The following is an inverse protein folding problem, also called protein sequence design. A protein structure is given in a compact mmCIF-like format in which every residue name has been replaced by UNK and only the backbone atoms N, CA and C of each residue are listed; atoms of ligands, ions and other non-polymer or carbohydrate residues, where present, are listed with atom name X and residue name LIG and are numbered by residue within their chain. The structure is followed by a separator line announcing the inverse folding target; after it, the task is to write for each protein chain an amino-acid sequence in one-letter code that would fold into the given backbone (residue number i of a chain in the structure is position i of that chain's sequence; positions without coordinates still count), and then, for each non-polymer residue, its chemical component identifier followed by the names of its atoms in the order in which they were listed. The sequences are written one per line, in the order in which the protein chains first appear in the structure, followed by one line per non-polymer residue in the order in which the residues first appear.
data_IF_750519794365
#
_entry.id   IF_750519794365
#
_cell.length_a   1.000
_cell.length_b   1.000
_cell.length_c   1.000
_cell.angle_alpha   90.00
_cell.angle_beta   90.00
_cell.angle_gamma   90.00
#
_symmetry.space_group_name_H-M   'P 1'
#
loop_
_entity.id
_entity.type
_entity.pdbx_description
1 polymer ?
#
# COMPACT_ATOMS: atom_id res chain seq x y z
N UNK A 1 -10.25 -10.02 22.83
CA UNK A 1 -9.93 -8.17 22.12
C UNK A 1 -10.18 -8.46 20.43
N UNK A 2 -11.08 -8.15 19.90
CA UNK A 2 -11.37 -7.77 18.71
C UNK A 2 -10.88 -6.77 17.21
N UNK A 3 -9.89 -6.87 16.67
CA UNK A 3 -9.74 -5.80 15.73
C UNK A 3 -10.47 -5.86 14.73
N UNK A 4 -11.78 -4.77 14.23
CA UNK A 4 -12.44 -4.63 13.16
C UNK A 4 -11.57 -3.94 11.52
N UNK A 5 -11.37 -4.75 11.27
CA UNK A 5 -11.23 -4.44 9.83
C UNK A 5 -12.44 -3.36 9.12
N UNK A 6 -12.09 -2.34 8.15
CA UNK A 6 -12.50 -1.59 7.38
C UNK A 6 -12.84 -1.97 6.15
N UNK A 7 -13.91 -2.25 5.63
CA UNK A 7 -14.40 -2.80 4.26
C UNK A 7 -14.41 -1.24 3.66
N UNK A 8 -13.80 -1.33 2.47
CA UNK A 8 -13.85 -0.45 1.20
C UNK A 8 -14.76 -0.73 0.44
N UNK A 9 -15.96 0.40 0.81
CA UNK A 9 -17.32 0.37 -0.43
C UNK A 9 -17.18 1.71 -0.82
N UNK A 10 -16.86 2.45 -2.18
CA UNK A 10 -17.48 3.46 -2.18
C UNK A 10 -18.26 3.48 -3.80
N UNK A 11 -19.47 3.70 -3.83
CA UNK A 11 -20.72 3.41 -4.53
C UNK A 11 -21.04 4.87 -4.84
N UNK A 12 -20.51 5.70 -5.60
CA UNK A 12 -20.98 6.96 -5.99
C UNK A 12 -22.00 6.90 -6.55
N UNK A 13 -23.56 7.66 -5.82
CA UNK A 13 -24.47 8.11 -6.72
C UNK A 13 -24.62 9.69 -6.06
N UNK A 14 -24.10 10.59 -7.52
CA UNK A 14 -24.51 11.77 -7.48
C UNK A 14 -26.28 12.00 -7.62
N UNK A 15 -27.20 12.56 -6.56
CA UNK A 15 -28.44 13.18 -6.88
C UNK A 15 -28.26 14.96 -7.12
N UNK A 16 -27.90 15.69 -7.69
CA UNK A 16 -28.38 17.10 -7.99
C UNK A 16 -29.83 17.29 -7.98
N UNK A 17 -30.50 17.97 -7.07
CA UNK A 17 -31.91 18.67 -6.95
C UNK A 17 -31.10 19.96 -5.79
N UNK A 18 -31.76 21.28 -7.04
CA UNK A 18 -32.94 21.83 -7.64
C UNK A 18 -32.95 22.95 -6.98
N UNK A 19 -32.82 24.00 -7.71
CA UNK A 19 -33.48 25.57 -7.73
C UNK A 19 -34.58 26.03 -6.21
N UNK A 20 -34.69 27.31 -5.32
CA UNK A 20 -35.15 28.03 -5.81
C UNK A 20 -34.18 29.31 -4.96
N UNK A 21 -34.23 30.61 -5.75
CA UNK A 21 -33.62 31.31 -5.37
C UNK A 21 -35.04 32.68 -5.05
N UNK A 22 -35.39 32.72 -3.29
CA UNK A 22 -36.15 33.81 -2.90
C UNK A 22 -35.57 34.69 -2.78
N UNK A 23 -36.03 36.08 -2.89
CA UNK A 23 -34.90 37.26 -2.88
C UNK A 23 -35.32 37.82 -1.03
N UNK A 24 -34.24 37.67 -0.26
CA UNK A 24 -34.52 38.75 0.40
C UNK A 24 -32.73 39.10 0.96
N UNK A 25 -32.36 40.21 1.35
CA UNK A 25 -31.75 41.13 1.67
C UNK A 25 -30.60 39.92 3.37
N UNK A 26 -29.71 40.43 2.95
CA UNK A 26 -28.47 40.53 4.37
C UNK A 26 -27.95 39.04 4.63
N UNK A 27 -26.27 38.46 4.56
CA UNK A 27 -25.79 38.03 5.77
C UNK A 27 -24.10 38.13 5.08
N UNK A 28 -23.03 38.83 5.59
CA UNK A 28 -21.87 38.38 5.03
C UNK A 28 -20.95 37.27 6.00
N UNK A 29 -21.27 36.32 5.77
CA UNK A 29 -20.67 35.29 6.61
C UNK A 29 -19.84 34.53 5.53
N UNK A 30 -18.12 34.88 5.59
CA UNK A 30 -17.03 34.90 5.77
C UNK A 30 -16.63 33.79 6.68
N UNK A 31 -17.41 32.39 6.17
CA UNK A 31 -16.37 31.34 6.37
C UNK A 31 -14.87 30.95 5.93
N UNK A 32 -13.91 31.68 6.82
CA UNK A 32 -12.70 31.18 6.50
C UNK A 32 -12.48 29.72 6.38
N UNK A 33 -12.80 28.86 5.19
CA UNK A 33 -12.65 28.01 5.12
C UNK A 33 -11.29 27.44 5.50
N UNK A 34 -11.09 26.55 6.82
CA UNK A 34 -9.69 26.39 7.33
C UNK A 34 -9.28 24.74 6.22
N UNK A 35 -9.10 25.43 5.25
CA UNK A 35 -8.09 24.27 4.80
C UNK A 35 -7.28 23.29 5.89
N UNK A 36 -7.27 22.41 6.62
CA UNK A 36 -6.41 21.20 6.64
C UNK A 36 -6.23 20.33 6.27
N UNK A 37 -5.53 21.10 4.86
CA UNK A 37 -4.41 20.09 4.40
C UNK A 37 -3.45 19.28 5.36
N UNK A 38 -3.64 18.29 5.49
CA UNK A 38 -2.91 17.08 6.31
C UNK A 38 -2.28 16.75 5.43
N UNK A 39 -1.11 17.52 4.73
CA UNK A 39 -0.49 17.00 4.05
C UNK A 39 0.73 16.08 5.16
N UNK A 40 -0.19 14.85 5.37
CA UNK A 40 0.56 13.71 5.05
C UNK A 40 2.36 13.76 4.91
N UNK A 41 3.01 14.50 5.78
CA UNK A 41 4.68 14.36 5.24
C UNK A 41 4.89 13.35 5.07
N UNK A 42 4.57 11.74 4.24
CA UNK A 42 5.49 10.52 4.12
C UNK A 42 7.02 11.23 4.07
N UNK A 43 7.61 11.17 4.87
CA UNK A 43 8.59 11.70 4.74
C UNK A 43 9.40 10.44 3.89
N UNK A 44 9.63 10.65 2.72
CA UNK A 44 9.87 10.25 1.46
C UNK A 44 11.31 9.24 2.14
N UNK A 45 11.27 8.28 2.82
CA UNK A 45 12.44 7.01 3.01
C UNK A 45 13.57 6.66 1.88
N UNK A 46 14.86 7.68 1.84
CA UNK A 46 15.45 7.60 0.85
C UNK A 46 15.57 6.15 -0.03
N UNK A 47 15.35 5.98 -1.02
CA UNK A 47 15.61 3.89 -1.87
C UNK A 47 16.72 4.17 -1.74
N UNK A 48 17.71 3.16 -0.72
CA UNK A 48 19.21 3.39 -1.17
C UNK A 48 19.65 2.07 -1.90
N UNK A 49 18.46 1.12 -1.95
CA UNK A 49 18.78 -0.02 -2.53
C UNK A 49 17.66 -1.01 -3.63
N UNK A 50 17.73 -1.67 -4.59
CA UNK A 50 16.64 -2.93 -4.64
C UNK A 50 17.70 -3.86 -4.83
N UNK A 51 16.95 -5.37 -4.56
CA UNK A 51 17.24 -6.44 -4.23
C UNK A 51 15.84 -7.47 -4.77
N UNK A 52 15.87 -8.46 -5.29
CA UNK A 52 14.94 -9.97 -5.39
C UNK A 52 14.94 -10.67 -4.12
N UNK A 53 13.84 -10.98 -4.06
CA UNK A 53 13.73 -11.73 -3.15
C UNK A 53 12.91 -13.64 -3.55
N UNK A 54 13.27 -14.06 -3.03
CA UNK A 54 11.85 -15.28 -3.57
C UNK A 54 12.33 -16.24 -2.37
N UNK A 55 11.08 -17.48 -2.13
CA UNK A 55 11.01 -18.12 -1.33
C UNK A 55 9.72 -19.38 -1.98
N UNK A 56 9.39 -20.33 -1.02
CA UNK A 56 8.31 -21.72 -1.26
C UNK A 56 6.89 -20.74 -0.49
N UNK A 57 6.05 -21.32 -1.57
CA UNK A 57 4.92 -20.84 -1.19
C UNK A 57 3.72 -22.42 -1.25
N UNK A 58 3.14 -22.56 -0.18
CA UNK A 58 2.71 -23.81 -0.41
C UNK A 58 0.96 -23.41 -0.53
N UNK A 59 -0.11 -23.44 -1.62
CA UNK A 59 -1.16 -23.02 -1.74
C UNK A 59 -1.54 -23.78 -3.09
N UNK A 60 -2.79 -22.81 -3.31
CA UNK A 60 -3.65 -23.10 -4.65
C UNK A 60 -3.58 -21.61 -6.03
N UNK A 61 -3.55 -21.73 -7.11
CA UNK A 61 -3.67 -20.44 -8.00
C UNK A 61 -4.63 -19.70 -7.34
N UNK A 62 -5.76 -19.38 -6.57
CA UNK A 62 -6.24 -18.42 -6.30
C UNK A 62 -5.62 -17.68 -5.55
N UNK A 63 -4.71 -18.23 -4.74
CA UNK A 63 -3.78 -17.85 -3.57
C UNK A 63 -2.54 -16.94 -3.61
N UNK A 64 -2.18 -17.17 -5.03
CA UNK A 64 -1.17 -16.30 -5.62
C UNK A 64 -1.76 -14.71 -5.74
N UNK A 65 -1.48 -14.31 -4.48
CA UNK A 65 -1.72 -12.68 -4.04
C UNK A 65 -0.34 -12.23 -4.11
N UNK A 66 -0.62 -10.58 -4.16
CA UNK A 66 0.57 -9.64 -3.77
C UNK A 66 0.83 -10.02 -2.49
N UNK A 67 -0.62 -10.01 -1.36
CA UNK A 67 -0.37 -10.27 -0.01
C UNK A 67 0.71 -11.67 0.48
N UNK A 68 0.50 -12.62 -0.30
CA UNK A 68 0.66 -13.94 0.19
C UNK A 68 2.55 -13.77 -0.57
N UNK A 69 2.51 -13.57 -1.99
CA UNK A 69 4.14 -13.19 -2.14
C UNK A 69 5.14 -12.35 -1.15
N UNK A 70 4.34 -11.15 -0.55
CA UNK A 70 4.71 -10.21 0.29
C UNK A 70 4.87 -10.84 1.78
N UNK A 71 4.14 -11.86 2.23
CA UNK A 71 4.67 -12.72 3.51
C UNK A 71 5.40 -13.97 3.04
N UNK A 72 5.79 -14.36 1.96
CA UNK A 72 6.40 -15.38 1.78
C UNK A 72 7.89 -14.96 1.42
N UNK A 73 7.93 -14.05 1.12
CA UNK A 73 9.54 -13.12 0.83
C UNK A 73 10.10 -12.32 1.44
N UNK A 74 8.95 -11.48 2.60
CA UNK A 74 9.71 -10.72 3.33
C UNK A 74 10.99 -10.69 4.28
N UNK A 75 10.92 -11.79 4.88
CA UNK A 75 12.13 -12.10 5.71
C UNK A 75 13.37 -12.33 4.75
N UNK A 76 13.46 -12.84 3.84
CA UNK A 76 14.30 -13.21 2.41
C UNK A 76 14.81 -11.41 2.16
N UNK A 77 14.23 -10.84 1.66
CA UNK A 77 13.91 -9.44 1.53
C UNK A 77 14.96 -8.43 2.10
N UNK A 78 14.67 -8.17 3.62
CA UNK A 78 14.74 -7.76 4.47
C UNK A 78 16.44 -8.52 4.68
N UNK A 79 16.45 -9.35 4.73
CA UNK A 79 17.91 -9.72 5.35
C UNK A 79 18.78 -9.97 4.01
N UNK A 80 18.54 -9.30 3.11
CA UNK A 80 18.91 -9.01 1.58
C UNK A 80 19.60 -7.83 1.80
N UNK A 81 18.62 -6.83 1.92
CA UNK A 81 18.53 -5.62 2.05
C UNK A 81 19.24 -4.86 3.28
N UNK A 82 19.53 -5.76 4.61
CA UNK A 82 20.45 -5.66 5.40
C UNK A 82 21.86 -5.81 5.28
N UNK A 83 21.88 -6.82 4.64
CA UNK A 83 23.32 -7.30 3.99
C UNK A 83 23.89 -6.65 2.96
N UNK A 84 23.51 -6.18 1.90
CA UNK A 84 23.78 -5.64 0.82
C UNK A 84 23.64 -4.17 1.00
N UNK A 85 22.73 -3.30 1.89
CA UNK A 85 22.28 -1.88 1.75
C UNK A 85 22.87 -1.85 3.60
N UNK A 86 23.53 -2.09 4.41
CA UNK A 86 23.55 -1.98 6.28
C UNK A 86 23.14 -0.37 6.64
N UNK A 87 21.98 0.14 6.30
CA UNK A 87 21.66 1.45 6.52
C UNK A 87 19.96 1.36 6.40
N UNK A 88 19.66 -0.01 6.00
CA UNK A 88 18.26 -0.01 5.45
C UNK A 88 17.57 0.16 7.19
N UNK A 89 16.50 1.11 7.13
CA UNK A 89 15.51 0.86 7.93
C UNK A 89 14.19 0.93 7.77
N UNK A 90 13.75 0.72 6.25
CA UNK A 90 12.34 0.01 6.27
C UNK A 90 12.63 -0.63 4.59
N UNK A 91 11.63 -1.74 4.25
CA UNK A 91 11.35 -2.23 2.56
C UNK A 91 9.93 -2.02 2.17
N UNK A 92 10.21 -1.78 1.27
CA UNK A 92 9.01 -1.70 -0.12
C UNK A 92 8.84 -2.80 -1.17
N UNK A 93 8.16 -3.15 -1.16
CA UNK A 93 8.20 -4.57 -2.39
C UNK A 93 7.24 -3.90 -3.47
N UNK A 94 7.99 -3.63 -4.78
CA UNK A 94 7.51 -2.75 -5.85
C UNK A 94 6.92 -4.11 -6.80
N UNK A 95 7.24 -5.15 -7.06
CA UNK A 95 7.04 -5.94 -7.73
C UNK A 95 6.57 -7.31 -7.27
N UNK A 96 5.83 -8.33 -7.88
CA UNK A 96 5.29 -9.79 -7.88
C UNK A 96 5.41 -10.72 -8.85
N UNK A 97 6.18 -11.53 -8.71
CA UNK A 97 5.33 -12.79 -9.85
C UNK A 97 5.53 -14.08 -9.14
N UNK A 98 4.45 -15.14 -9.49
CA UNK A 98 4.29 -16.31 -9.42
C UNK A 98 4.66 -17.23 -10.99
N UNK A 99 5.73 -17.56 -10.59
CA UNK A 99 6.02 -18.44 -11.70
C UNK A 99 4.65 -19.94 -11.88
N UNK A 100 5.21 -20.94 -12.70
CA UNK A 100 4.72 -22.29 -12.59
C UNK A 100 5.14 -22.97 -11.36
N UNK A 101 4.01 -23.54 -11.24
CA UNK A 101 3.93 -24.23 -9.68
C UNK A 101 5.36 -25.60 -10.21
N UNK A 102 5.92 -25.64 -9.20
CA UNK A 102 6.96 -26.88 -8.92
C UNK A 102 6.96 -27.86 -8.63
N UNK A 103 5.76 -27.83 -8.09
CA UNK A 103 5.25 -29.37 -7.49
C UNK A 103 3.65 -28.79 -7.48
N UNK A 104 3.08 -30.03 -7.15
CA UNK A 104 1.46 -29.89 -6.69
C UNK A 104 1.24 -28.79 -5.89
N UNK A 105 0.36 -27.77 -5.90
CA UNK A 105 -0.22 -26.53 -4.61
C UNK A 105 1.22 -26.30 -4.50
N UNK A 106 2.67 -25.63 -5.38
CA UNK A 106 4.34 -25.01 -4.70
C UNK A 106 4.85 -24.62 -5.60
N UNK A 107 4.58 -23.35 -5.42
CA UNK A 107 4.49 -21.93 -5.98
C UNK A 107 5.93 -21.19 -5.20
N UNK A 108 6.91 -20.83 -6.40
CA UNK A 108 8.12 -19.77 -6.35
C UNK A 108 7.78 -18.27 -6.42
N UNK A 109 7.27 -17.35 -5.12
CA UNK A 109 7.39 -16.16 -5.77
C UNK A 109 8.90 -15.48 -5.63
N UNK A 110 8.38 -14.50 -7.35
CA UNK A 110 10.02 -13.72 -7.29
C UNK A 110 9.57 -11.97 -7.38
N UNK A 111 9.84 -12.07 -6.17
CA UNK A 111 9.75 -10.59 -5.65
C UNK A 111 10.89 -9.19 -5.84
N UNK A 112 10.70 -8.07 -6.24
CA UNK A 112 11.12 -7.29 -6.05
C UNK A 112 10.91 -6.08 -5.47
N UNK A 113 12.15 -5.36 -3.82
CA UNK A 113 12.13 -4.58 -2.95
C UNK A 113 12.62 -3.72 -3.28
N UNK A 114 12.34 -2.27 -2.56
CA UNK A 114 13.21 -1.33 -2.50
C UNK A 114 13.63 -1.84 -0.50
N UNK A 115 15.06 -1.35 -0.45
CA UNK A 115 16.03 -1.14 0.47
C UNK A 115 15.43 0.46 1.00
N UNK A 116 15.33 0.74 1.98
CA UNK A 116 14.87 2.60 2.26
C UNK A 116 15.75 2.51 3.62
N UNK A 117 16.54 3.70 3.65
CA UNK A 117 16.22 4.63 4.57
C UNK A 117 15.71 6.02 4.91
N UNK A 118 14.85 5.49 6.27
CA UNK A 118 13.94 6.58 6.69
C UNK A 118 14.43 7.72 7.54
N UNK A 119 15.85 7.81 7.60
CA UNK A 119 16.69 9.08 8.76
C UNK A 119 16.50 10.36 7.98
#
# INVERSE_FOLDING_TARGET
MPYRLPHVYWRTHLASNGLKHGNTRSIVAAVLLTVTATAASQALAATIGTIKATGTFYGNEKQLTRQNAWKTTWSNAWDNCRRDYPATRSINMLDYSFGRPILKETYTPLTSWECRNTK
#
